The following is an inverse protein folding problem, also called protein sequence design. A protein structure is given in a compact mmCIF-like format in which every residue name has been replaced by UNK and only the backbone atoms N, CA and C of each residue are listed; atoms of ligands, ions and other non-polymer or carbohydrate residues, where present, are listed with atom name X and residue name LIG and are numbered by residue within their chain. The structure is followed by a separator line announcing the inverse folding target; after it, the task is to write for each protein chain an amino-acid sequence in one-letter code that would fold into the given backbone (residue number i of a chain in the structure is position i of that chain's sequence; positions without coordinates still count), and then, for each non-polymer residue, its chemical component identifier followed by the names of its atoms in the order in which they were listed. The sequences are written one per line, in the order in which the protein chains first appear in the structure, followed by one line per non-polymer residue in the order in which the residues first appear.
data_IF_416375351176
#
_entry.id   IF_416375351176
#
_cell.length_a   1.000
_cell.length_b   1.000
_cell.length_c   1.000
_cell.angle_alpha   90.00
_cell.angle_beta   90.00
_cell.angle_gamma   90.00
#
_symmetry.space_group_name_H-M   'P 1'
#
loop_
_entity.id
_entity.type
_entity.pdbx_description
1 polymer ?
#
# COMPACT_ATOMS: atom_id res chain seq x y z
N UNK A 1 -13.52 -4.73 2.40
CA UNK A 1 -11.96 -5.32 2.78
C UNK A 1 -11.01 -4.13 2.14
N UNK A 2 -9.96 -3.86 3.15
CA UNK A 2 -8.85 -3.22 3.23
C UNK A 2 -7.35 -3.79 3.11
N UNK A 3 -6.58 -3.47 1.83
CA UNK A 3 -5.49 -4.88 1.25
C UNK A 3 -4.77 -3.71 1.05
N UNK A 4 -3.33 -3.84 1.83
CA UNK A 4 -2.12 -2.93 1.34
C UNK A 4 -1.22 -3.57 0.45
N UNK A 5 -0.70 -3.32 -0.74
CA UNK A 5 -0.02 -3.03 -2.01
C UNK A 5 1.48 -2.77 -1.29
N UNK A 6 2.22 -3.02 -1.29
CA UNK A 6 4.11 -2.55 -1.58
C UNK A 6 5.31 -3.85 -1.94
N UNK A 7 6.28 -2.75 -1.98
CA UNK A 7 7.30 -4.22 -3.05
C UNK A 7 8.84 -3.55 -1.09
N UNK A 8 9.49 -5.06 -1.25
CA UNK A 8 10.51 -5.13 -0.30
C UNK A 8 11.34 -3.85 -0.71
N UNK A 9 11.98 -3.17 0.49
CA UNK A 9 13.28 -2.47 0.08
C UNK A 9 14.12 -2.79 -0.53
N UNK A 10 14.49 -2.75 -1.23
CA UNK A 10 16.00 -3.04 -1.97
C UNK A 10 17.21 -2.41 -1.13
N UNK A 11 18.05 -3.78 -0.63
CA UNK A 11 19.22 -3.34 0.22
C UNK A 11 18.85 -3.09 1.82
N UNK A 12 17.26 -3.79 2.05
CA UNK A 12 16.95 -4.37 3.61
C UNK A 12 17.54 -5.80 3.30
N UNK A 13 18.49 -5.87 4.32
CA UNK A 13 18.73 -7.35 4.63
C UNK A 13 18.41 -7.87 5.97
N UNK A 14 17.17 -7.29 6.18
CA UNK A 14 16.09 -7.77 7.40
C UNK A 14 14.90 -7.83 6.86
N UNK A 15 14.24 -8.41 5.79
CA UNK A 15 12.47 -8.22 5.79
C UNK A 15 11.49 -8.92 6.68
N UNK A 16 12.21 -9.32 7.84
CA UNK A 16 11.60 -10.21 8.32
C UNK A 16 11.10 -8.75 9.51
N UNK A 17 12.15 -7.97 9.42
CA UNK A 17 11.56 -6.48 10.59
C UNK A 17 11.07 -5.45 9.60
N UNK A 18 10.95 -5.99 8.40
CA UNK A 18 10.34 -4.93 7.87
C UNK A 18 9.02 -5.18 7.81
N UNK A 19 8.85 -6.34 7.58
CA UNK A 19 7.31 -7.31 7.55
C UNK A 19 6.51 -6.62 9.00
N UNK A 20 7.51 -6.78 10.01
CA UNK A 20 6.67 -6.58 11.44
C UNK A 20 6.26 -5.05 11.24
N UNK A 21 7.36 -4.58 10.95
CA UNK A 21 7.05 -2.81 11.07
C UNK A 21 5.41 -2.48 10.11
N UNK A 22 5.40 -2.98 9.27
CA UNK A 22 4.45 -3.15 8.40
C UNK A 22 2.74 -3.55 9.27
N UNK A 23 3.06 -4.84 9.63
CA UNK A 23 2.49 -5.04 10.32
C UNK A 23 1.93 -5.36 11.73
N UNK A 24 2.58 -4.40 11.93
CA UNK A 24 1.85 -3.43 13.40
C UNK A 24 1.41 -2.28 13.24
N UNK A 25 1.52 -1.19 11.85
CA UNK A 25 0.85 -0.65 11.32
C UNK A 25 -0.83 -0.64 10.58
N UNK A 26 -0.65 -1.68 9.80
CA UNK A 26 -1.82 -2.56 9.40
C UNK A 26 -2.98 -3.02 10.08
N UNK A 27 -2.25 -3.37 10.86
CA UNK A 27 -3.75 -4.20 12.30
C UNK A 27 -4.05 -3.44 12.56
N UNK A 28 -3.47 -1.90 13.23
CA UNK A 28 -4.05 -1.28 14.31
C UNK A 28 -5.31 -0.17 13.60
N UNK A 29 -5.30 -0.55 12.14
CA UNK A 29 -6.07 0.10 11.08
C UNK A 29 -7.13 -0.93 10.37
N UNK A 30 -7.38 -2.28 11.21
CA UNK A 30 -7.90 -3.43 10.75
C UNK A 30 -7.70 -3.59 8.85
N UNK A 31 -6.45 -3.31 8.48
CA UNK A 31 -6.12 -3.77 7.13
C UNK A 31 -6.10 -5.45 7.28
N UNK A 32 -6.95 -5.91 6.27
CA UNK A 32 -7.64 -7.27 6.07
C UNK A 32 -6.27 -8.28 5.84
N UNK A 33 -5.12 -7.76 4.60
CA UNK A 33 -3.91 -8.50 4.19
C UNK A 33 -3.27 -7.36 3.74
N UNK A 34 -1.75 -7.84 3.68
CA UNK A 34 -0.70 -7.21 3.15
C UNK A 34 0.18 -7.97 2.08
N UNK A 35 0.50 -7.54 0.79
CA UNK A 35 0.60 -8.04 -0.46
C UNK A 35 2.10 -7.82 -0.96
N UNK A 36 3.04 -8.35 -0.70
CA UNK A 36 4.14 -8.09 -1.02
C UNK A 36 4.91 -8.67 -2.03
N UNK A 37 5.96 -7.86 -2.51
CA UNK A 37 6.80 -8.27 -3.22
C UNK A 37 8.44 -8.20 -3.81
N UNK A 38 9.37 -8.71 -3.95
CA UNK A 38 9.21 -10.12 -4.69
C UNK A 38 8.91 -11.13 -3.06
N UNK A 39 8.89 -12.69 -4.14
CA UNK A 39 8.71 -13.22 -2.44
C UNK A 39 10.13 -13.54 -1.77
N UNK A 40 9.86 -13.54 -0.75
CA UNK A 40 10.93 -13.54 0.30
C UNK A 40 11.26 -14.66 1.15
N UNK A 41 10.23 -15.51 0.74
CA UNK A 41 10.22 -16.94 1.88
C UNK A 41 10.01 -16.11 3.32
N UNK A 42 9.58 -15.34 3.58
CA UNK A 42 9.59 -15.21 4.89
C UNK A 42 8.05 -15.24 5.81
N UNK A 43 6.88 -15.43 4.72
CA UNK A 43 5.79 -16.06 4.96
C UNK A 43 5.37 -17.56 5.82
N UNK A 44 6.41 -17.87 5.27
CA UNK A 44 6.42 -19.55 6.58
C UNK A 44 6.29 -19.04 7.65
N UNK A 45 6.70 -17.96 8.07
CA UNK A 45 6.04 -17.81 9.51
C UNK A 45 4.69 -17.82 9.71
N UNK A 46 4.40 -17.04 11.35
CA UNK A 46 3.35 -17.79 12.19
C UNK A 46 1.91 -16.73 11.29
N UNK A 47 2.36 -15.70 10.30
CA UNK A 47 1.08 -14.66 9.91
C UNK A 47 0.97 -14.97 8.10
N UNK A 48 0.68 -16.35 7.84
CA UNK A 48 0.67 -16.52 6.78
C UNK A 48 -0.40 -15.86 6.07
N UNK A 49 -1.61 -15.99 6.87
CA UNK A 49 -3.00 -16.06 6.43
C UNK A 49 -3.21 -13.96 5.93
N UNK A 50 -2.12 -13.26 7.01
CA UNK A 50 -2.28 -11.56 6.87
C UNK A 50 -1.14 -11.48 5.74
N UNK A 51 0.32 -11.70 5.14
CA UNK A 51 1.10 -11.64 4.57
C UNK A 51 0.81 -12.15 3.30
N UNK A 52 0.57 -11.52 1.95
CA UNK A 52 0.88 -12.72 0.69
C UNK A 52 1.68 -11.99 0.38
N UNK A 53 2.46 -13.11 -0.75
CA UNK A 53 3.89 -12.57 -1.07
C UNK A 53 3.46 -12.70 -2.88
N UNK A 54 3.82 -12.03 -3.62
CA UNK A 54 3.40 -11.84 -5.12
C UNK A 54 5.05 -11.88 -5.86
N UNK A 55 4.74 -12.56 -6.78
CA UNK A 55 5.99 -12.05 -8.02
C UNK A 55 6.37 -10.77 -8.13
N UNK A 56 5.40 -9.88 -8.93
CA UNK A 56 5.49 -8.60 -8.92
C UNK A 56 4.17 -7.62 -8.82
N UNK A 57 3.99 -6.38 -8.90
CA UNK A 57 3.11 -5.44 -8.72
C UNK A 57 1.92 -5.65 -9.62
N UNK A 58 1.74 -6.01 -10.90
CA UNK A 58 0.94 -6.80 -11.79
C UNK A 58 0.17 -7.86 -11.22
N UNK A 59 0.96 -8.52 -10.70
CA UNK A 59 0.08 -9.64 -10.37
C UNK A 59 -0.70 -9.46 -9.31
N UNK A 60 -0.55 -8.69 -8.49
CA UNK A 60 -0.91 -8.45 -6.73
C UNK A 60 -2.63 -7.61 -7.14
N UNK A 61 -1.70 -6.51 -8.10
CA UNK A 61 -3.19 -5.69 -8.60
C UNK A 61 -4.30 -6.28 -9.31
N UNK A 62 -3.65 -6.93 -10.32
CA UNK A 62 -4.89 -8.24 -10.97
C UNK A 62 -5.50 -8.64 -10.30
N UNK A 63 -4.91 -9.17 -9.00
CA UNK A 63 -5.81 -10.44 -7.98
C UNK A 63 -6.68 -9.05 -7.27
N UNK A 64 -6.60 -8.24 -6.89
CA UNK A 64 -7.31 -7.10 -6.12
C UNK A 64 -8.23 -6.49 -6.80
N UNK A 65 -8.22 -6.15 -8.10
CA UNK A 65 -9.07 -6.19 -9.39
C UNK A 65 -9.98 -7.29 -9.31
N UNK A 66 -9.39 -8.22 -9.62
CA UNK A 66 -10.54 -9.41 -9.57
C UNK A 66 -11.49 -9.82 -8.71
N UNK A 67 -10.97 -9.26 -7.19
CA UNK A 67 -11.41 -9.50 -6.40
C UNK A 67 -13.17 -7.96 -5.76
N UNK A 68 -13.01 -7.28 -6.72
CA UNK A 68 -14.06 -6.28 -7.03
C UNK A 68 -13.31 -5.15 -6.19
N UNK A 69 -12.44 -4.87 -6.05
CA UNK A 69 -11.30 -3.49 -4.85
C UNK A 69 -10.95 -2.10 -5.88
N UNK A 70 -11.35 -1.12 -5.16
CA UNK A 70 -10.43 -0.21 -5.90
C UNK A 70 -8.92 0.20 -5.90
N UNK A 71 -8.32 -0.11 -6.85
CA UNK A 71 -7.02 0.13 -6.31
C UNK A 71 -6.62 1.77 -6.19
N UNK A 72 -6.11 2.50 -4.91
CA UNK A 72 -5.45 3.31 -4.98
C UNK A 72 -3.87 3.52 -4.78
N UNK A 73 -3.51 4.28 -5.78
CA UNK A 73 -2.26 4.81 -5.71
C UNK A 73 -1.80 5.82 -4.97
N UNK A 74 -0.52 5.71 -4.07
CA UNK A 74 -0.49 6.67 -3.46
C UNK A 74 1.09 6.61 -3.67
N UNK A 75 1.28 8.06 -4.13
CA UNK A 75 2.77 8.87 -4.64
C UNK A 75 2.25 9.99 -4.39
N UNK A 76 3.60 10.47 -4.98
CA UNK A 76 3.89 12.40 -4.52
C UNK A 76 3.04 13.16 -5.65
N UNK A 77 3.23 12.54 -6.56
CA UNK A 77 2.82 13.07 -8.16
C UNK A 77 0.36 12.43 -7.88
N UNK A 78 0.13 12.01 -6.99
CA UNK A 78 -0.95 11.52 -7.16
C UNK A 78 -2.35 12.79 -7.50
N UNK A 79 -3.11 12.53 -8.00
CA UNK A 79 -3.89 13.46 -8.29
C UNK A 79 -4.24 14.52 -6.97
N UNK A 80 -5.15 13.63 -6.14
CA UNK A 80 -6.01 13.67 -5.44
C UNK A 80 -5.37 14.31 -3.84
N UNK A 81 -5.65 15.65 -3.02
CA UNK A 81 -4.84 15.51 -1.67
C UNK A 81 -5.63 14.91 -1.14
N UNK A 82 -4.95 14.24 -0.02
CA UNK A 82 -5.51 12.89 0.87
C UNK A 82 -6.98 13.37 1.90
N UNK A 83 -6.60 15.38 1.95
CA UNK A 83 -7.88 15.83 2.90
C UNK A 83 -8.96 15.93 2.32
N UNK A 84 -9.00 15.62 0.94
CA UNK A 84 -9.96 16.22 0.18
C UNK A 84 -10.63 14.50 -0.52
N UNK A 85 -9.72 13.73 -0.17
CA UNK A 85 -10.00 11.55 -0.70
C UNK A 85 -11.35 11.37 -0.52
N UNK A 86 -12.08 10.30 -1.24
CA UNK A 86 -12.92 10.23 -0.41
C UNK A 86 -12.52 8.19 -0.92
N UNK A 87 -12.07 7.88 0.43
CA UNK A 87 -11.45 6.21 0.45
C UNK A 87 -12.83 5.38 -0.45
N UNK A 88 -12.48 4.67 -0.96
CA UNK A 88 -13.38 3.30 -1.45
C UNK A 88 -13.70 2.22 -0.02
N UNK A 89 -15.02 1.87 -0.29
CA UNK A 89 -15.20 1.04 0.84
C UNK A 89 -14.82 -0.39 0.81
N UNK A 90 -14.16 -0.96 -0.55
CA UNK A 90 -13.27 -2.18 -0.52
C UNK A 90 -12.30 -1.45 -1.68
N UNK A 91 -10.73 -1.42 -0.81
CA UNK A 91 -9.80 -0.76 -1.23
C UNK A 91 -8.61 -1.31 -1.45
N UNK A 92 -7.51 -1.15 -2.70
CA UNK A 92 -6.39 -1.99 -2.27
C UNK A 92 -5.24 -0.83 -2.80
N UNK A 93 -4.96 -0.12 -1.42
CA UNK A 93 -4.01 1.10 -1.14
C UNK A 93 -2.30 0.49 -2.11
N UNK A 94 -1.49 1.28 -3.01
CA UNK A 94 -0.36 1.00 -3.32
C UNK A 94 0.47 1.82 -3.47
N UNK A 95 1.56 1.42 -2.25
CA UNK A 95 2.46 2.44 -1.97
C UNK A 95 4.00 2.23 -2.68
N UNK A 96 4.55 2.84 -3.26
CA UNK A 96 5.49 3.20 -4.05
C UNK A 96 6.72 2.26 -3.09
N UNK A 97 7.91 2.98 -3.48
CA UNK A 97 8.77 3.21 -3.13
C UNK A 97 10.09 4.04 -3.43
N UNK A 98 10.69 4.99 -2.76
CA UNK A 98 11.01 6.16 -3.45
C UNK A 98 12.30 5.83 -4.69
N UNK A 99 12.69 4.57 -5.19
CA UNK A 99 13.37 4.45 -6.30
C UNK A 99 12.34 3.83 -7.66
N UNK A 100 11.15 3.76 -6.67
CA UNK A 100 10.15 2.98 -7.80
C UNK A 100 8.86 3.23 -8.19
N UNK A 101 8.83 4.49 -9.17
CA UNK A 101 6.99 5.16 -9.55
C UNK A 101 6.06 4.01 -9.64
N UNK A 102 5.29 2.93 -8.99
CA UNK A 102 4.41 2.33 -9.09
C UNK A 102 3.24 2.58 -10.13
N UNK A 103 2.92 4.03 -9.37
CA UNK A 103 1.66 4.91 -10.18
C UNK A 103 2.04 4.55 -11.19
N UNK A 104 2.97 5.25 -11.69
CA UNK A 104 3.81 5.56 -13.21
C UNK A 104 3.53 3.74 -14.03
N UNK A 105 3.80 3.53 -13.45
CA UNK A 105 3.92 1.99 -14.33
C UNK A 105 2.96 1.40 -14.62
N UNK A 106 1.82 1.21 -13.44
CA UNK A 106 0.63 0.03 -13.14
C UNK A 106 -0.32 0.99 -13.09
N UNK A 107 -0.68 2.31 -12.61
CA UNK A 107 -2.21 2.67 -12.79
C UNK A 107 -2.71 2.90 -14.28
N UNK A 108 -3.89 2.31 -14.27
CA UNK A 108 -4.81 2.03 -15.28
C UNK A 108 -6.13 3.15 -15.19
N UNK A 109 -6.46 4.46 -14.95
CA UNK A 109 -7.39 5.21 -15.23
C UNK A 109 -8.73 4.50 -15.71
N UNK A 110 -8.30 3.69 -16.93
CA UNK A 110 -9.74 3.06 -17.39
C UNK A 110 -10.13 1.85 -16.78
N UNK A 111 -9.04 1.19 -15.63
CA UNK A 111 -9.77 0.43 -14.77
C UNK A 111 -10.32 1.01 -13.67
N UNK A 112 -10.75 1.94 -13.43
CA UNK A 112 -11.46 2.76 -12.70
C UNK A 112 -10.10 3.20 -11.37
N UNK A 113 -9.23 3.11 -11.57
CA UNK A 113 -8.12 3.01 -10.56
C UNK A 113 -7.69 4.77 -10.01
N UNK A 114 -7.80 5.24 -9.28
CA UNK A 114 -7.45 6.41 -8.62
C UNK A 114 -6.03 6.92 -7.81
N UNK A 115 -5.63 7.67 -7.43
CA UNK A 115 -4.48 8.47 -6.59
C UNK A 115 -4.63 9.22 -5.70
N UNK A 116 -3.58 9.54 -4.93
CA UNK A 116 -3.90 10.65 -3.79
C UNK A 116 -2.28 10.67 -3.99
N UNK A 117 -1.93 11.74 -2.90
CA UNK A 117 -0.69 12.25 -2.70
C UNK A 117 -0.88 12.64 -1.36
N UNK A 118 0.01 12.42 -0.13
CA UNK A 118 0.38 13.37 1.22
C UNK A 118 0.95 14.37 0.97
N UNK A 119 0.90 15.78 1.44
CA UNK A 119 1.45 16.83 1.55
C UNK A 119 2.33 16.73 2.90
N UNK A 120 3.40 17.10 2.70
CA UNK A 120 4.34 16.98 4.58
C UNK A 120 4.99 18.76 4.22
N UNK A 121 4.87 19.50 5.04
CA UNK A 121 5.55 20.92 5.08
C UNK A 121 6.91 21.06 4.61
N UNK A 122 7.69 20.28 4.43
CA UNK A 122 9.19 20.21 3.71
C UNK A 122 9.12 19.21 2.78
N UNK A 123 8.01 18.96 1.76
CA UNK A 123 7.49 18.07 0.52
C UNK A 123 9.00 17.27 0.50
N UNK A 124 9.63 16.60 1.27
CA UNK A 124 10.65 15.90 1.13
C UNK A 124 10.22 14.22 1.03
N UNK A 125 9.14 13.77 1.58
CA UNK A 125 8.36 12.33 1.39
C UNK A 125 8.93 11.93 2.82
N UNK A 126 8.43 10.93 2.86
CA UNK A 126 8.81 9.93 3.75
C UNK A 126 9.45 8.60 3.31
N UNK A 127 10.50 8.75 3.69
CA UNK A 127 11.04 7.40 3.41
C UNK A 127 10.85 5.43 3.09
N UNK A 128 9.87 5.60 4.24
CA UNK A 128 9.29 4.01 4.35
C UNK A 128 7.67 4.22 3.91
N UNK A 129 7.28 3.24 3.17
CA UNK A 129 6.02 3.29 3.19
C UNK A 129 5.34 3.04 4.02
N UNK A 130 5.68 2.65 5.22
CA UNK A 130 4.49 2.19 6.00
C UNK A 130 4.40 3.22 6.93
N UNK A 131 5.62 4.11 7.04
CA UNK A 131 4.95 5.57 7.74
C UNK A 131 3.61 6.66 6.92
N UNK A 132 3.89 6.69 5.58
CA UNK A 132 2.97 7.08 4.40
C UNK A 132 1.59 6.24 4.45
N UNK A 133 1.65 5.01 4.73
CA UNK A 133 0.41 4.07 4.73
C UNK A 133 -0.10 4.17 6.63
N UNK A 134 0.91 4.63 7.71
CA UNK A 134 -0.34 5.12 8.95
C UNK A 134 -0.75 6.45 8.38
N UNK A 135 -0.23 7.44 7.99
CA UNK A 135 -1.27 8.65 7.53
C UNK A 135 -2.72 8.34 6.64
N UNK A 136 -2.11 8.05 5.57
CA UNK A 136 -4.07 7.43 4.99
C UNK A 136 -4.77 6.63 5.66
N UNK A 137 -3.98 5.90 6.32
CA UNK A 137 -5.00 5.00 7.34
C UNK A 137 -5.79 5.68 7.94
N UNK A 138 -5.14 6.24 9.40
CA UNK A 138 -5.77 7.32 9.92
C UNK A 138 -6.82 7.96 9.24
N UNK A 139 -6.08 8.92 8.51
CA UNK A 139 -7.24 9.73 7.33
C UNK A 139 -8.91 8.86 6.72
N UNK A 140 -8.27 7.71 6.68
CA UNK A 140 -9.53 6.93 6.19
C UNK A 140 -10.68 6.20 7.51
N UNK A 141 -9.48 5.94 8.93
CA UNK A 141 -10.28 5.53 10.04
C UNK A 141 -11.17 7.11 10.15
N UNK A 142 -10.56 8.12 10.60
CA UNK A 142 -11.15 9.57 10.65
C UNK A 142 -12.31 9.83 9.74
N UNK A 143 -12.53 9.58 8.83
CA UNK A 143 -13.69 9.69 7.43
C UNK A 143 -15.06 8.91 8.06
N UNK A 144 -14.46 7.44 8.40
CA UNK A 144 -15.46 6.83 7.94
C UNK A 144 -16.29 6.80 9.44
N UNK A 145 -16.14 7.84 10.48
CA UNK A 145 -16.75 7.90 11.83
C UNK A 145 -17.48 9.06 11.96
#
# INVERSE_FOLDING_TARGET
MIQVISSWEIGWNYPRMESDMWEMVLREFNVDCQCMMPKSGIKAHENQTFLMEYNDVAEAIDAARAAGRSIVFVDESGAEELEAFTHPADAAYVFGRTSQNLMQLYMDANQGDVSLKVLTPNNTGLPFGHQIAAIVLYDRFKKAS
#
